data_IF_964992201256
#
_entry.id   IF_964992201256
#
_cell.length_a   1.000
_cell.length_b   1.000
_cell.length_c   1.000
_cell.angle_alpha   90.00
_cell.angle_beta   90.00
_cell.angle_gamma   90.00
#
_symmetry.space_group_name_H-M   'P 1'
#
loop_
_entity.id
_entity.type
_entity.pdbx_description
1 polymer ?
#
# COMPACT_ATOMS: atom_id res chain seq x y z
N UNK A 1 15.71 30.91 22.42
CA UNK A 1 16.43 29.81 22.05
C UNK A 1 15.63 28.74 21.04
N UNK A 2 15.29 29.20 19.78
CA UNK A 2 14.01 28.19 19.34
C UNK A 2 14.79 26.54 19.89
N UNK A 3 13.69 25.66 20.62
CA UNK A 3 13.90 24.45 20.62
C UNK A 3 14.67 23.90 18.99
N UNK A 4 15.53 23.08 18.59
CA UNK A 4 16.09 22.91 17.60
C UNK A 4 15.42 21.42 17.63
N UNK A 5 15.45 20.55 16.38
CA UNK A 5 14.52 19.30 16.62
C UNK A 5 15.98 18.75 17.30
N UNK A 6 15.72 17.86 18.24
CA UNK A 6 16.76 16.46 18.73
C UNK A 6 17.19 15.62 18.15
N UNK A 7 18.34 15.70 18.55
CA UNK A 7 19.20 14.61 17.79
C UNK A 7 18.64 13.78 17.46
N UNK A 8 18.50 12.70 16.75
CA UNK A 8 18.30 11.28 17.02
C UNK A 8 18.87 10.68 17.74
N UNK A 9 20.00 10.49 17.95
CA UNK A 9 20.98 10.25 19.33
C UNK A 9 20.57 10.69 20.51
N UNK A 10 20.06 11.45 20.48
CA UNK A 10 19.38 12.19 22.15
C UNK A 10 18.38 12.06 22.43
N UNK A 11 17.28 11.04 21.51
CA UNK A 11 16.07 10.85 22.14
C UNK A 11 15.97 9.85 23.04
N UNK A 12 15.40 10.13 24.50
CA UNK A 12 15.32 9.17 25.64
C UNK A 12 14.78 7.78 24.62
N UNK A 13 15.44 6.61 25.25
CA UNK A 13 14.12 5.65 25.55
C UNK A 13 13.24 5.65 26.22
N UNK A 14 11.97 5.21 26.05
CA UNK A 14 10.91 4.77 27.03
C UNK A 14 11.11 3.88 27.89
N UNK A 15 10.51 4.14 29.12
CA UNK A 15 10.94 2.96 30.76
C UNK A 15 10.33 1.67 29.91
N UNK A 16 11.11 0.66 30.30
CA UNK A 16 10.30 -0.54 30.15
C UNK A 16 11.29 -1.05 27.67
N UNK A 17 11.63 -0.13 27.44
CA UNK A 17 12.12 -0.13 26.29
C UNK A 17 13.48 -0.38 25.97
N UNK A 18 14.24 -0.49 26.89
CA UNK A 18 15.69 -0.48 27.13
C UNK A 18 16.00 -1.79 26.24
N UNK A 19 17.33 -1.40 25.81
CA UNK A 19 17.51 -2.91 24.45
C UNK A 19 17.16 -2.65 23.49
N UNK A 20 15.94 -2.07 23.02
CA UNK A 20 15.06 -1.80 21.70
C UNK A 20 16.20 -1.52 20.61
N UNK A 21 17.25 -1.96 20.18
CA UNK A 21 17.90 -1.61 19.78
C UNK A 21 18.90 -3.03 18.95
N UNK A 22 18.83 -4.10 20.25
CA UNK A 22 18.86 -5.90 19.88
C UNK A 22 18.23 -6.10 18.62
N UNK A 23 16.41 -5.71 18.45
CA UNK A 23 15.94 -6.19 18.04
C UNK A 23 16.33 -5.92 16.49
N UNK A 24 16.92 -5.22 15.69
CA UNK A 24 16.94 -4.50 14.65
C UNK A 24 18.50 -4.48 14.09
N UNK A 25 18.87 -4.83 12.92
CA UNK A 25 20.49 -4.85 12.02
C UNK A 25 20.96 -3.69 12.52
N UNK A 26 22.22 -4.21 13.08
CA UNK A 26 22.96 -2.65 13.61
C UNK A 26 22.96 -1.55 12.10
N UNK A 27 22.74 -1.98 11.00
CA UNK A 27 22.92 -0.68 10.01
C UNK A 27 21.64 -0.31 9.71
N UNK A 28 20.73 -0.48 10.35
CA UNK A 28 19.15 -0.14 10.60
C UNK A 28 19.52 1.09 11.93
N UNK A 29 20.38 0.93 12.81
CA UNK A 29 20.83 1.64 13.51
C UNK A 29 21.27 3.11 13.90
N UNK A 30 21.21 4.14 14.14
CA UNK A 30 22.02 5.12 14.70
C UNK A 30 23.23 4.79 15.10
N UNK A 31 24.67 5.15 14.60
CA UNK A 31 25.39 4.58 14.68
C UNK A 31 27.11 5.55 15.29
N UNK A 32 27.59 5.44 16.47
CA UNK A 32 28.41 6.67 16.67
C UNK A 32 29.84 6.74 15.56
N UNK A 33 30.00 6.16 14.82
CA UNK A 33 30.62 6.20 13.67
C UNK A 33 30.06 7.19 12.51
N UNK A 34 29.39 7.00 12.37
CA UNK A 34 28.50 7.52 11.44
C UNK A 34 27.61 9.12 12.26
N UNK A 35 28.27 9.35 13.39
CA UNK A 35 27.53 10.57 13.92
C UNK A 35 27.68 11.74 13.04
N UNK A 36 28.68 12.35 12.39
CA UNK A 36 28.99 13.37 11.96
C UNK A 36 27.69 13.57 11.41
N UNK A 37 27.87 12.50 10.02
CA UNK A 37 27.11 12.54 8.86
C UNK A 37 25.72 12.52 9.25
N UNK A 38 25.09 12.01 9.92
CA UNK A 38 24.10 11.99 10.42
C UNK A 38 23.13 12.80 11.20
N UNK A 39 24.09 13.37 11.91
CA UNK A 39 23.48 14.89 12.32
C UNK A 39 23.72 15.90 11.70
N UNK A 40 24.32 16.36 10.43
CA UNK A 40 24.26 16.53 9.41
C UNK A 40 22.95 16.59 8.32
N UNK A 41 22.39 16.09 8.82
CA UNK A 41 20.89 15.43 7.67
C UNK A 41 19.56 15.97 8.54
N UNK A 42 18.58 15.95 7.64
CA UNK A 42 17.53 16.04 8.21
C UNK A 42 17.04 14.90 8.55
N UNK A 43 16.05 14.32 9.25
CA UNK A 43 15.60 12.58 10.20
C UNK A 43 14.68 13.85 10.37
N UNK A 44 13.57 12.92 9.93
CA UNK A 44 12.09 12.87 10.23
C UNK A 44 10.89 11.49 10.18
N UNK A 45 10.51 11.41 11.57
CA UNK A 45 9.92 10.17 11.85
C UNK A 45 8.41 10.05 10.73
N UNK A 46 8.76 8.96 10.19
CA UNK A 46 7.89 8.74 8.94
C UNK A 46 6.49 7.62 9.44
N UNK A 47 6.05 8.53 9.77
CA UNK A 47 4.43 8.45 10.90
C UNK A 47 3.30 8.25 9.79
N UNK A 48 3.48 8.44 8.42
CA UNK A 48 2.54 8.64 7.56
C UNK A 48 2.37 7.12 6.83
N UNK A 49 3.78 6.16 6.94
CA UNK A 49 3.58 5.03 6.59
C UNK A 49 3.48 4.12 8.02
N UNK A 50 4.40 4.52 8.89
CA UNK A 50 4.69 3.86 9.90
C UNK A 50 4.65 4.36 10.80
N UNK A 51 3.03 4.39 11.97
CA UNK A 51 2.60 5.20 12.63
C UNK A 51 2.76 4.55 13.64
N UNK A 52 3.53 3.16 14.11
CA UNK A 52 3.70 3.05 15.06
C UNK A 52 5.23 1.99 15.51
N UNK A 53 5.49 1.28 16.73
CA UNK A 53 6.63 1.22 17.14
C UNK A 53 6.45 -0.27 15.93
N UNK A 54 7.36 -0.52 15.07
CA UNK A 54 7.52 -1.54 14.24
C UNK A 54 8.35 -3.05 14.53
N UNK A 55 6.91 -4.13 14.82
CA UNK A 55 8.03 -5.50 15.26
C UNK A 55 9.48 -5.64 14.95
N UNK A 56 10.00 -6.76 14.96
CA UNK A 56 11.66 -6.79 14.13
C UNK A 56 11.30 -7.68 13.07
N UNK A 57 9.95 -8.59 12.92
CA UNK A 57 9.91 -9.23 11.54
C UNK A 57 9.34 -8.10 10.26
N UNK A 58 8.42 -7.09 10.88
CA UNK A 58 7.98 -6.46 10.19
C UNK A 58 8.61 -5.21 9.35
N UNK A 59 9.92 -4.93 10.15
CA UNK A 59 10.82 -4.29 9.51
C UNK A 59 10.88 -4.50 7.91
N UNK A 60 11.13 -5.75 7.41
CA UNK A 60 11.15 -5.93 6.15
C UNK A 60 9.91 -5.21 5.10
N UNK A 61 8.95 -4.29 5.77
CA UNK A 61 8.08 -3.78 5.01
C UNK A 61 9.13 -2.41 4.63
N UNK A 62 9.89 -1.99 5.66
CA UNK A 62 10.33 -0.72 4.97
C UNK A 62 11.33 -0.88 4.57
N UNK A 63 12.32 -2.09 4.80
CA UNK A 63 13.40 -2.21 4.40
C UNK A 63 13.25 -3.11 2.88
N UNK A 64 12.40 -3.96 2.49
CA UNK A 64 11.68 -3.65 1.04
C UNK A 64 11.44 -2.09 0.44
N UNK A 65 10.75 -1.64 0.76
CA UNK A 65 10.58 -0.57 0.16
C UNK A 65 11.73 0.43 0.05
N UNK A 66 12.36 0.23 0.84
CA UNK A 66 13.33 1.72 0.76
C UNK A 66 14.33 1.01 -0.15
N UNK A 67 15.16 -0.39 -0.55
CA UNK A 67 15.97 -0.40 -1.21
C UNK A 67 14.75 -0.62 -2.70
N UNK A 68 13.92 -0.73 -3.02
CA UNK A 68 13.49 -0.81 -4.06
C UNK A 68 13.42 0.78 -4.69
N UNK A 69 13.09 1.96 -3.93
CA UNK A 69 13.06 3.45 -4.44
C UNK A 69 14.14 3.48 -4.67
N UNK A 70 15.28 3.36 -3.84
CA UNK A 70 16.50 3.60 -4.04
C UNK A 70 17.38 3.34 -5.85
N UNK A 71 16.66 1.99 -6.08
CA UNK A 71 16.94 1.61 -7.05
C UNK A 71 16.57 2.36 -8.24
N UNK A 72 14.99 2.54 -8.47
CA UNK A 72 14.24 3.57 -9.25
C UNK A 72 14.93 4.92 -9.43
N UNK A 73 14.85 5.73 -7.93
CA UNK A 73 15.19 6.86 -7.56
C UNK A 73 17.31 6.78 -8.42
N UNK A 74 17.51 6.65 -7.97
CA UNK A 74 19.23 6.21 -8.25
C UNK A 74 20.11 5.73 -9.76
N UNK A 75 19.37 4.69 -9.98
CA UNK A 75 19.68 3.83 -11.22
C UNK A 75 18.64 3.73 -12.41
N UNK A 76 17.55 3.40 -12.24
CA UNK A 76 16.40 3.34 -13.21
C UNK A 76 15.70 4.50 -13.58
N UNK A 77 15.44 5.27 -13.39
CA UNK A 77 14.85 7.04 -13.62
C UNK A 77 16.09 7.73 -13.33
N UNK A 78 16.97 7.85 -12.69
CA UNK A 78 18.08 8.15 -12.40
C UNK A 78 17.77 10.17 -11.89
N UNK A 79 16.09 10.01 -11.20
CA UNK A 79 15.76 11.23 -10.66
C UNK A 79 16.80 11.99 -10.08
N UNK A 80 16.77 13.74 -10.67
CA UNK A 80 18.03 14.30 -11.14
C UNK A 80 18.50 15.13 -9.44
N UNK A 81 17.65 15.05 -8.41
CA UNK A 81 18.16 16.00 -7.61
C UNK A 81 17.98 14.41 -6.25
N UNK A 82 18.13 13.05 -6.20
CA UNK A 82 17.80 12.22 -5.73
C UNK A 82 18.12 10.75 -5.64
N UNK A 83 18.60 10.19 -4.68
CA UNK A 83 19.62 8.48 -4.84
C UNK A 83 18.55 7.75 -4.38
N UNK A 84 17.39 8.04 -3.09
CA UNK A 84 17.03 6.83 -2.59
C UNK A 84 16.75 7.67 -1.53
N UNK A 85 15.51 6.85 -0.61
CA UNK A 85 15.55 6.99 0.81
C UNK A 85 16.27 6.19 1.92
N UNK A 86 16.97 6.49 2.94
CA UNK A 86 17.63 5.96 3.81
C UNK A 86 16.67 6.31 5.24
N UNK A 87 16.65 4.81 5.86
CA UNK A 87 15.79 5.05 7.15
C UNK A 87 16.69 4.34 7.85
N UNK A 88 16.12 4.60 9.20
CA UNK A 88 17.07 4.32 10.75
C UNK A 88 15.68 3.99 11.69
N UNK A 89 16.20 3.26 13.01
CA UNK A 89 14.86 2.84 13.80
C UNK A 89 15.05 3.62 14.79
N UNK A 90 14.47 4.56 15.92
CA UNK A 90 14.80 5.15 16.96
C UNK A 90 13.41 4.21 17.76
N UNK A 91 13.61 3.35 19.09
CA UNK A 91 12.45 3.21 19.76
C UNK A 91 11.63 2.66 18.99
N UNK A 92 11.97 1.47 17.97
CA UNK A 92 11.15 0.77 17.14
C UNK A 92 9.97 1.85 16.56
N UNK A 93 10.23 3.15 16.28
CA UNK A 93 9.84 3.66 15.38
C UNK A 93 10.66 4.27 14.14
N UNK A 94 10.31 4.00 12.55
CA UNK A 94 11.00 4.41 11.59
C UNK A 94 11.29 5.93 11.42
N UNK A 95 12.76 6.44 11.07
CA UNK A 95 12.95 8.03 10.95
C UNK A 95 13.65 7.26 9.06
N UNK A 96 13.20 8.55 8.47
CA UNK A 96 13.90 8.72 7.31
C UNK A 96 14.51 10.29 6.96
N UNK A 97 15.22 9.45 6.15
CA UNK A 97 15.63 11.00 5.22
C UNK A 97 16.45 10.77 3.82
N UNK A 98 16.26 11.86 2.37
CA UNK A 98 16.89 11.47 1.49
C UNK A 98 18.22 12.17 0.98
N UNK A 99 18.87 10.85 0.63
CA UNK A 99 20.07 11.22 -0.23
C UNK A 99 19.55 12.22 -1.52
N UNK A 100 19.69 13.16 -0.73
CA UNK A 100 19.95 14.02 -1.88
C UNK A 100 21.00 14.56 -2.47
N UNK A 101 21.10 15.01 -4.25
CA UNK A 101 22.43 15.65 -5.47
C UNK A 101 21.98 16.98 -5.26
N UNK A 102 22.79 17.55 -4.54
CA UNK A 102 23.13 19.14 -4.73
C UNK A 102 23.70 19.67 -5.40
N UNK A 103 25.04 18.90 -6.11
CA UNK A 103 26.39 19.21 -7.26
C UNK A 103 25.46 19.30 -8.40
N UNK A 104 25.46 20.85 -9.18
CA UNK A 104 24.63 20.63 -10.29
C UNK A 104 25.23 20.76 -11.48
N UNK A 105 26.38 19.60 -11.52
CA UNK A 105 27.15 18.93 -12.91
C UNK A 105 26.74 17.68 -12.52
N UNK A 106 26.33 17.05 -11.62
CA UNK A 106 25.80 15.59 -11.57
C UNK A 106 24.54 15.60 -11.92
N UNK A 107 23.59 16.55 -11.14
CA UNK A 107 22.50 17.15 -11.70
C UNK A 107 21.66 17.03 -13.11
N UNK A 108 22.80 17.33 -13.90
CA UNK A 108 22.80 18.02 -15.23
C UNK A 108 23.03 16.89 -16.02
N UNK A 109 24.32 15.93 -15.48
CA UNK A 109 24.36 14.73 -16.55
C UNK A 109 23.36 14.19 -16.00
N UNK A 110 22.48 13.76 -14.74
CA UNK A 110 21.84 12.62 -14.49
C UNK A 110 20.14 13.04 -15.48
N UNK A 111 19.79 14.42 -15.74
CA UNK A 111 18.59 14.47 -16.47
C UNK A 111 19.07 14.21 -18.17
N UNK A 112 20.34 13.84 -18.78
CA UNK A 112 20.32 13.57 -20.13
C UNK A 112 19.51 11.95 -20.03
N UNK A 113 19.85 11.39 -18.70
CA UNK A 113 19.17 10.02 -18.75
C UNK A 113 18.10 9.99 -18.16
N UNK A 114 17.55 10.84 -17.48
CA UNK A 114 16.00 11.11 -16.73
C UNK A 114 15.26 11.26 -17.65
N UNK A 115 15.71 12.51 -18.61
CA UNK A 115 14.49 12.99 -19.80
C UNK A 115 13.91 11.99 -20.49
N UNK A 116 14.94 11.16 -21.62
CA UNK A 116 14.34 10.37 -22.16
C UNK A 116 13.58 8.78 -21.92
N UNK A 117 14.23 8.75 -20.25
CA UNK A 117 13.16 7.34 -19.61
C UNK A 117 11.58 7.40 -19.58
N UNK A 118 12.08 8.85 -18.81
CA UNK A 118 10.31 9.39 -18.13
C UNK A 118 9.44 9.87 -19.48
N UNK A 119 9.88 10.11 -20.78
CA UNK A 119 9.23 10.70 -21.62
C UNK A 119 8.74 9.12 -22.33
N UNK A 120 10.12 8.22 -22.61
CA UNK A 120 9.26 6.98 -22.97
C UNK A 120 8.05 6.41 -22.31
N UNK A 121 8.23 6.23 -20.70
CA UNK A 121 7.22 5.91 -19.77
C UNK A 121 5.96 6.83 -20.29
N UNK A 122 6.08 7.71 -20.16
CA UNK A 122 4.66 8.56 -20.46
C UNK A 122 3.92 8.35 -21.87
N UNK A 123 4.75 8.41 -22.56
CA UNK A 123 4.41 7.60 -24.51
C UNK A 123 4.00 6.43 -24.08
N UNK A 124 4.36 5.62 -23.11
CA UNK A 124 3.72 4.14 -23.53
C UNK A 124 3.18 3.56 -22.11
N UNK A 125 2.60 4.72 -21.21
CA UNK A 125 1.88 4.21 -20.00
C UNK A 125 0.79 3.34 -20.06
N UNK A 126 -0.26 3.19 -21.08
CA UNK A 126 -1.55 2.33 -20.67
C UNK A 126 -0.83 0.74 -20.77
N UNK A 127 0.72 0.57 -22.00
CA UNK A 127 1.10 -0.33 -22.01
C UNK A 127 1.81 -0.73 -20.74
N UNK A 128 2.62 -0.02 -20.51
CA UNK A 128 3.18 -0.32 -19.30
C UNK A 128 2.12 -0.71 -17.92
N UNK A 129 1.25 -0.01 -17.76
CA UNK A 129 0.75 -0.18 -17.15
C UNK A 129 -0.08 -1.72 -16.91
N UNK A 130 -0.65 -2.40 -18.45
CA UNK A 130 -0.77 -3.20 -18.24
C UNK A 130 -0.41 -4.09 -18.11
N UNK A 131 0.94 -4.25 -18.56
CA UNK A 131 2.11 -5.25 -18.23
C UNK A 131 2.52 -5.44 -16.77
N UNK A 132 2.55 -3.99 -16.05
CA UNK A 132 2.95 -3.88 -14.59
C UNK A 132 1.75 -4.70 -14.01
N UNK A 133 0.10 -4.77 -14.31
CA UNK A 133 -0.99 -5.29 -13.50
C UNK A 133 -0.64 -6.38 -13.71
N UNK A 134 -0.21 -7.03 -14.73
CA UNK A 134 0.12 -8.77 -14.86
C UNK A 134 1.25 -8.97 -14.26
N UNK A 135 2.01 -8.38 -14.30
CA UNK A 135 3.23 -8.85 -13.16
C UNK A 135 2.49 -8.86 -12.10
N UNK A 136 2.39 -7.70 -11.67
CA UNK A 136 1.83 -7.98 -9.91
C UNK A 136 0.60 -9.16 -9.76
N UNK A 137 -0.22 -9.10 -10.70
CA UNK A 137 -0.91 -10.50 -10.77
C UNK A 137 -0.51 -11.61 -10.74
N UNK A 138 0.50 -11.71 -11.19
CA UNK A 138 0.97 -13.23 -11.33
C UNK A 138 2.19 -13.83 -10.15
N UNK A 139 2.16 -12.39 -8.97
CA UNK A 139 2.91 -12.65 -7.96
C UNK A 139 2.09 -12.24 -6.46
N UNK A 140 0.83 -12.28 -7.20
CA UNK A 140 -0.31 -12.29 -5.97
C UNK A 140 -0.91 -14.15 -5.98
N UNK A 141 -1.14 -14.46 -7.31
CA UNK A 141 -1.45 -15.45 -7.42
C UNK A 141 -0.21 -16.45 -6.96
N UNK A 142 0.73 -16.09 -7.26
CA UNK A 142 1.76 -17.41 -6.84
C UNK A 142 1.88 -17.05 -5.28
N UNK A 143 1.86 -16.26 -4.80
CA UNK A 143 1.81 -16.16 -2.99
C UNK A 143 0.65 -16.85 -2.67
N UNK A 144 -0.75 -16.64 -3.38
CA UNK A 144 -1.90 -17.16 -2.82
C UNK A 144 -1.79 -18.80 -2.80
N UNK A 145 -1.05 -19.30 -3.89
CA UNK A 145 -0.68 -20.67 -4.04
C UNK A 145 0.11 -21.20 -3.76
N UNK A 146 1.19 -20.36 -3.01
CA UNK A 146 2.27 -21.05 -2.30
C UNK A 146 1.94 -22.06 -0.70
N UNK A 147 2.27 -23.25 -0.79
CA UNK A 147 1.77 -24.35 0.20
C UNK A 147 3.11 -24.19 1.47
N UNK A 148 3.01 -23.72 2.26
CA UNK A 148 3.73 -24.08 3.71
C UNK A 148 3.68 -25.52 3.96
N UNK A 149 4.60 -26.52 4.00
CA UNK A 149 4.50 -27.69 4.34
C UNK A 149 4.31 -27.98 5.75
N UNK A 150 3.62 -29.22 6.12
CA UNK A 150 3.74 -29.61 7.46
C UNK A 150 4.94 -30.57 7.61
N UNK A 151 5.33 -30.49 9.04
CA UNK A 151 6.59 -31.27 9.06
C UNK A 151 5.73 -32.74 9.99
N UNK A 152 5.67 -33.98 9.45
CA UNK A 152 5.29 -35.09 10.17
C UNK A 152 6.51 -36.02 10.54
N UNK A 153 6.22 -36.63 11.38
CA UNK A 153 7.14 -37.22 12.40
C UNK A 153 7.70 -38.77 11.07
N UNK A 154 7.20 -38.96 10.39
CA UNK A 154 7.46 -39.76 9.41
C UNK A 154 7.11 -39.55 7.93
N UNK A 155 8.04 -38.65 7.04
CA UNK A 155 7.95 -38.45 5.46
C UNK A 155 6.71 -39.67 4.41
N UNK A 156 6.24 -38.46 3.78
CA UNK A 156 5.16 -39.97 2.87
C UNK A 156 6.18 -40.81 1.86
N UNK A 157 5.51 -42.10 2.26
CA UNK A 157 5.92 -43.04 1.16
C UNK A 157 5.82 -42.38 -0.34
N UNK A 158 4.99 -42.07 -0.94
CA UNK A 158 5.02 -42.10 -2.08
C UNK A 158 5.20 -40.56 -2.42
N UNK A 159 5.26 -39.40 -1.96
CA UNK A 159 6.02 -38.04 -2.01
C UNK A 159 7.76 -38.35 -2.07
N UNK A 160 7.97 -39.20 -1.37
CA UNK A 160 9.68 -39.52 -1.03
C UNK A 160 10.45 -40.36 -1.79
N UNK A 161 9.54 -41.93 -1.88
CA UNK A 161 10.26 -43.00 -2.57
C UNK A 161 9.88 -43.21 -3.85
N UNK A 162 8.49 -42.64 -4.10
CA UNK A 162 7.91 -43.56 -5.60
C UNK A 162 8.05 -41.86 -6.40
N UNK A 163 7.63 -40.61 -5.89
CA UNK A 163 7.43 -39.53 -6.61
C UNK A 163 8.63 -38.29 -6.59
N UNK A 164 9.73 -39.04 -5.74
CA UNK A 164 10.95 -38.52 -5.64
C UNK A 164 11.25 -37.11 -5.11
N UNK A 165 10.05 -36.83 -4.44
CA UNK A 165 9.95 -35.13 -3.96
C UNK A 165 11.13 -34.83 -2.95
N UNK A 166 11.74 -33.84 -2.82
CA UNK A 166 12.21 -32.70 -1.51
C UNK A 166 11.56 -33.13 -0.50
N UNK A 167 12.08 -33.01 0.56
CA UNK A 167 11.72 -33.92 2.11
C UNK A 167 10.87 -32.20 2.37
N UNK A 168 10.18 -32.11 3.24
CA UNK A 168 8.82 -31.31 3.84
C UNK A 168 10.15 -30.44 4.59
N UNK A 169 11.00 -30.41 5.06
CA UNK A 169 11.92 -29.51 6.12
C UNK A 169 12.62 -28.73 5.06
N UNK A 170 12.98 -28.95 3.53
CA UNK A 170 13.83 -28.25 2.77
C UNK A 170 12.27 -27.24 1.80
N UNK A 171 11.47 -28.14 1.57
CA UNK A 171 10.24 -27.58 1.34
C UNK A 171 9.77 -26.40 2.26
N UNK A 172 9.74 -26.11 3.11
CA UNK A 172 9.72 -25.51 4.32
C UNK A 172 10.48 -24.11 4.39
N UNK A 173 11.78 -24.46 4.24
CA UNK A 173 12.58 -23.43 4.04
C UNK A 173 12.68 -22.69 2.69
N UNK A 174 12.35 -23.64 1.26
CA UNK A 174 11.77 -22.82 0.26
C UNK A 174 10.84 -21.96 0.21
N UNK A 175 9.75 -22.45 0.62
CA UNK A 175 8.85 -22.23 0.89
C UNK A 175 8.57 -20.32 1.50
N UNK A 176 9.23 -20.28 2.57
CA UNK A 176 9.79 -19.77 3.02
C UNK A 176 10.85 -18.48 2.70
N UNK A 177 11.59 -19.15 1.91
CA UNK A 177 12.07 -18.02 1.10
C UNK A 177 11.58 -17.24 0.42
N UNK A 178 10.47 -18.30 -0.68
CA UNK A 178 10.11 -17.70 -1.70
C UNK A 178 8.96 -16.70 -1.78
N UNK A 179 8.34 -17.18 -0.37
CA UNK A 179 7.46 -15.70 0.28
C UNK A 179 8.57 -14.72 0.30
N UNK A 180 9.54 -14.85 1.20
CA UNK A 180 9.94 -13.35 0.60
C UNK A 180 10.19 -12.60 -0.38
N UNK A 181 11.03 -13.57 -1.20
CA UNK A 181 11.21 -12.81 -2.61
C UNK A 181 10.49 -12.54 -3.17
N UNK A 182 9.22 -13.03 -3.30
CA UNK A 182 7.95 -12.30 -3.67
C UNK A 182 7.35 -11.12 -3.40
N UNK A 183 7.19 -10.88 -1.51
CA UNK A 183 7.45 -9.67 -0.92
C UNK A 183 8.45 -8.80 -1.87
N UNK A 184 9.34 -8.96 -1.76
CA UNK A 184 10.53 -7.74 -2.34
C UNK A 184 10.31 -7.64 -4.33
N UNK A 185 9.73 -8.63 -4.71
CA UNK A 185 9.91 -8.78 -6.12
C UNK A 185 8.50 -7.65 -6.15
N UNK A 186 7.61 -7.87 -5.63
CA UNK A 186 5.86 -6.96 -5.27
C UNK A 186 6.62 -5.78 -5.17
N UNK A 187 7.42 -5.15 -4.26
CA UNK A 187 7.96 -4.39 -3.86
C UNK A 187 9.00 -3.45 -4.80
N UNK A 188 9.83 -4.10 -5.61
CA UNK A 188 10.26 -3.83 -7.11
C UNK A 188 9.24 -3.26 -7.61
N UNK A 189 7.85 -3.91 -8.03
CA UNK A 189 6.91 -3.65 -9.06
C UNK A 189 6.38 -2.04 -8.33
N UNK A 190 6.38 -1.96 -6.94
CA UNK A 190 5.70 -0.45 -6.68
C UNK A 190 6.18 0.32 -7.05
N UNK A 191 7.63 0.72 -7.02
CA UNK A 191 7.78 2.36 -7.49
C UNK A 191 8.04 2.48 -8.74
N UNK A 192 8.04 0.69 -9.54
CA UNK A 192 8.08 1.49 -11.24
C UNK A 192 7.64 2.52 -11.50
N UNK A 193 6.32 2.17 -11.57
CA UNK A 193 5.00 3.58 -11.95
C UNK A 193 4.98 4.50 -11.11
N UNK A 194 4.79 4.37 -9.45
CA UNK A 194 4.42 5.30 -8.56
C UNK A 194 5.47 6.61 -8.92
N UNK A 195 6.60 6.56 -8.67
CA UNK A 195 7.60 7.52 -8.92
C UNK A 195 6.97 8.45 -10.02
N UNK A 196 6.78 7.94 -11.20
CA UNK A 196 6.82 9.03 -12.15
C UNK A 196 5.09 9.52 -11.86
N UNK A 197 4.18 8.66 -11.70
CA UNK A 197 2.20 9.66 -11.17
C UNK A 197 3.21 10.58 -10.19
N UNK A 198 3.77 10.32 -9.34
CA UNK A 198 4.12 11.91 -8.73
C UNK A 198 5.19 12.56 -9.27
N UNK A 199 5.59 12.44 -10.58
CA UNK A 199 6.51 13.32 -10.57
C UNK A 199 5.70 14.10 -11.80
N UNK A 200 4.44 13.79 -12.48
CA UNK A 200 3.37 14.38 -13.42
C UNK A 200 2.50 15.95 -12.23
N UNK A 201 2.61 15.33 -11.27
CA UNK A 201 1.45 15.99 -10.22
C UNK A 201 2.76 17.21 -9.75
N UNK A 202 4.02 16.69 -9.36
CA UNK A 202 4.35 18.08 -8.76
C UNK A 202 4.80 19.22 -10.07
N UNK A 203 5.15 18.36 -11.27
CA UNK A 203 5.05 18.99 -12.60
C UNK A 203 4.30 19.94 -13.13
N UNK A 204 2.81 19.65 -12.64
CA UNK A 204 1.88 20.34 -12.84
C UNK A 204 1.52 20.78 -11.96
N UNK A 205 1.54 20.89 -10.86
CA UNK A 205 1.84 21.56 -9.91
C UNK A 205 2.25 22.87 -9.44
N UNK A 206 3.80 22.60 -9.81
CA UNK A 206 4.09 23.95 -9.87
C UNK A 206 4.03 24.56 -11.13
N UNK A 207 3.91 24.06 -12.03
CA UNK A 207 3.11 24.89 -13.34
C UNK A 207 1.94 25.74 -12.55
N UNK A 208 0.82 25.29 -12.13
CA UNK A 208 -0.30 26.09 -11.24
C UNK A 208 -0.08 26.99 -10.53
N UNK A 209 1.33 26.23 -9.44
CA UNK A 209 2.00 27.77 -8.40
C UNK A 209 2.61 29.05 -9.00
N UNK A 210 3.34 28.79 -10.04
CA UNK A 210 3.88 29.61 -10.77
C UNK A 210 2.73 30.80 -11.43
N UNK A 211 2.04 30.05 -12.59
CA UNK A 211 0.47 30.46 -13.17
C UNK A 211 0.11 31.31 -11.76
N UNK A 212 -0.58 30.87 -11.01
CA UNK A 212 -1.38 31.16 -9.80
C UNK A 212 -1.01 31.13 -8.72
N UNK A 213 -0.36 31.52 -8.64
CA UNK A 213 0.16 32.14 -6.77
C UNK A 213 -0.66 32.29 -5.71
N UNK A 214 -1.84 32.42 -5.97
CA UNK A 214 -3.28 32.47 -5.03
C UNK A 214 -3.89 30.86 -4.66
N UNK A 215 -3.25 30.38 -5.87
CA UNK A 215 -4.43 28.65 -5.76
C UNK A 215 -3.88 27.83 -4.74
N UNK A 216 -5.09 27.44 -4.05
CA UNK A 216 -4.68 26.45 -3.32
C UNK A 216 -4.86 25.25 -3.63
N UNK A 217 -4.03 24.07 -2.79
CA UNK A 217 -3.88 22.77 -3.37
C UNK A 217 -5.01 21.99 -3.51
N UNK A 218 -6.61 22.54 -3.25
CA UNK A 218 -7.61 21.98 -3.28
C UNK A 218 -7.76 22.29 -4.31
N UNK A 219 -8.01 22.95 -5.54
CA UNK A 219 -8.41 23.76 -6.47
C UNK A 219 -7.01 22.62 -7.66
N UNK A 220 -5.95 22.63 -7.22
CA UNK A 220 -5.40 21.89 -8.13
C UNK A 220 -5.82 20.23 -7.81
N UNK A 221 -5.98 20.12 -6.85
CA UNK A 221 -6.58 18.14 -6.71
C UNK A 221 -8.25 18.18 -7.66
N UNK A 222 -8.00 18.73 -6.84
CA UNK A 222 -10.03 18.80 -7.83
C UNK A 222 -10.25 18.66 -9.12
N UNK A 223 -9.11 19.61 -9.97
CA UNK A 223 -8.46 19.88 -11.34
C UNK A 223 -8.40 17.75 -12.10
N UNK A 224 -7.65 16.82 -11.25
CA UNK A 224 -7.32 15.60 -11.59
C UNK A 224 -8.27 15.27 -10.97
N UNK A 225 -8.89 14.80 -9.62
CA UNK A 225 -9.91 14.14 -9.37
C UNK A 225 -10.93 13.82 -10.18
N UNK A 226 -11.79 12.93 -9.47
CA UNK A 226 -13.26 12.37 -10.80
C UNK A 226 -13.19 11.13 -10.77
N UNK A 227 -12.07 10.12 -10.82
CA UNK A 227 -11.69 8.81 -11.13
C UNK A 227 -12.20 8.16 -10.39
N UNK A 228 -12.90 6.83 -10.44
CA UNK A 228 -13.08 5.66 -9.67
C UNK A 228 -11.91 5.13 -9.42
N UNK A 229 -11.58 5.06 -8.30
CA UNK A 229 -9.68 4.46 -7.56
C UNK A 229 -10.00 3.30 -7.28
N UNK A 230 -8.84 2.23 -7.22
CA UNK A 230 -9.41 1.00 -7.16
C UNK A 230 -9.69 1.28 -5.67
N UNK A 231 -9.02 1.67 -5.05
CA UNK A 231 -9.31 1.82 -3.31
C UNK A 231 -10.45 1.83 -2.86
N UNK A 232 -11.43 2.67 -3.68
CA UNK A 232 -12.75 2.91 -3.35
C UNK A 232 -13.76 1.81 -3.62
N UNK A 233 -13.51 0.54 -4.44
CA UNK A 233 -14.10 -0.99 -4.28
C UNK A 233 -14.42 -1.66 -3.24
N UNK A 234 -13.24 -1.36 -2.30
CA UNK A 234 -14.00 -2.68 -1.46
C UNK A 234 -14.93 -1.73 -0.69
N UNK A 235 -14.82 -0.22 -0.57
CA UNK A 235 -15.95 0.45 0.29
C UNK A 235 -17.63 0.18 -0.75
N UNK A 236 -17.54 0.29 -1.99
CA UNK A 236 -18.70 0.31 -2.57
C UNK A 236 -18.86 -1.17 -2.42
N UNK A 237 -18.16 -2.13 -2.15
CA UNK A 237 -18.88 -3.32 -2.27
C UNK A 237 -20.16 -3.53 -0.82
N UNK A 238 -19.04 -3.43 0.00
CA UNK A 238 -19.60 -2.93 1.99
C UNK A 238 -21.38 -2.40 1.48
N UNK A 239 -21.38 -0.98 0.89
CA UNK A 239 -22.56 -0.40 0.37
C UNK A 239 -23.51 -1.42 0.00
N UNK A 240 -22.92 -1.98 -1.57
CA UNK A 240 -23.93 -2.60 -1.93
C UNK A 240 -24.33 -3.89 -1.75
N UNK A 241 -23.67 -4.34 -0.47
CA UNK A 241 -24.01 -5.44 0.74
C UNK A 241 -25.06 -4.63 1.63
N UNK A 242 -24.72 -3.50 1.71
CA UNK A 242 -26.27 -3.11 2.97
C UNK A 242 -27.64 -3.00 2.12
N UNK A 243 -27.15 -2.47 0.98
CA UNK A 243 -28.57 -1.89 -0.20
C UNK A 243 -29.05 -3.70 -0.41
N UNK A 244 -28.20 -4.49 -0.62
CA UNK A 244 -28.93 -6.08 -0.56
C UNK A 244 -29.37 -6.81 0.41
N UNK A 245 -28.89 -6.15 2.04
CA UNK A 245 -29.57 -7.37 2.42
C UNK A 245 -31.09 -6.27 2.87
N UNK A 246 -31.48 -5.01 2.95
CA UNK A 246 -32.53 -4.15 2.42
C UNK A 246 -33.47 -4.93 1.73
N UNK A 247 -32.86 -5.12 0.34
CA UNK A 247 -33.32 -5.60 -0.82
C UNK A 247 -34.10 -7.02 -0.85
N UNK A 248 -33.21 -7.97 -0.21
CA UNK A 248 -33.67 -8.95 0.20
C UNK A 248 -34.75 -9.41 2.40
N UNK A 249 -34.71 -8.06 2.70
CA UNK A 249 -35.96 -8.42 4.29
C UNK A 249 -34.41 -8.53 5.07
N UNK A 250 -33.39 -9.02 4.91
CA UNK A 250 -32.43 -9.54 6.14
C UNK A 250 -31.69 -8.59 6.47
N UNK A 251 -31.88 -7.37 6.53
CA UNK A 251 -31.16 -6.65 7.39
C UNK A 251 -31.42 -6.36 8.97
N UNK A 252 -32.60 -6.82 9.66
CA UNK A 252 -33.14 -7.04 10.60
C UNK A 252 -31.86 -7.99 11.62
N UNK A 253 -31.07 -8.68 10.92
CA UNK A 253 -30.02 -9.64 11.59
C UNK A 253 -29.14 -8.46 11.77
N UNK A 254 -28.41 -7.27 11.18
CA UNK A 254 -27.35 -6.42 11.51
C UNK A 254 -27.56 -5.55 12.47
N UNK A 255 -28.64 -5.82 14.13
CA UNK A 255 -28.84 -5.44 14.75
C UNK A 255 -26.78 -4.88 15.83
N UNK A 256 -27.10 -3.34 16.46
CA UNK A 256 -25.91 -3.17 17.25
C UNK A 256 -25.60 -4.21 18.16
N UNK A 257 -24.30 -4.16 18.12
CA UNK A 257 -23.65 -5.47 19.72
C UNK A 257 -23.37 -6.56 19.02
N UNK A 258 -23.99 -7.32 17.70
CA UNK A 258 -24.17 -8.35 17.29
C UNK A 258 -22.67 -8.66 16.65
N UNK A 259 -22.35 -9.74 16.89
CA UNK A 259 -21.06 -10.33 16.21
C UNK A 259 -21.23 -10.70 14.68
N UNK A 260 -20.07 -10.86 13.80
CA UNK A 260 -20.06 -11.39 12.62
C UNK A 260 -20.90 -12.69 12.48
N UNK A 261 -20.35 -13.48 13.32
CA UNK A 261 -20.62 -15.04 13.38
C UNK A 261 -22.38 -15.21 13.98
N UNK A 262 -22.64 -13.97 14.55
CA UNK A 262 -24.34 -13.94 15.18
C UNK A 262 -25.26 -13.70 13.54
N UNK A 263 -24.52 -12.81 13.06
CA UNK A 263 -25.44 -12.52 12.02
C UNK A 263 -25.64 -13.31 10.94
N UNK A 264 -24.06 -13.78 10.85
CA UNK A 264 -24.67 -15.34 9.42
C UNK A 264 -24.95 -16.36 9.73
N UNK A 265 -25.37 -16.84 11.14
CA UNK A 265 -25.58 -18.15 11.57
C UNK A 265 -27.54 -17.18 11.63
N UNK A 266 -28.14 -16.42 11.79
CA UNK A 266 -29.37 -16.19 11.67
C UNK A 266 -29.40 -16.05 9.74
N UNK A 267 -28.68 -15.27 9.36
CA UNK A 267 -28.64 -15.50 8.03
C UNK A 267 -29.28 -16.93 7.18
N UNK A 268 -28.31 -17.48 7.61
CA UNK A 268 -28.33 -19.21 6.99
C UNK A 268 -29.69 -19.95 7.52
N UNK A 269 -30.55 -19.10 8.18
CA UNK A 269 -31.50 -19.46 8.50
C UNK A 269 -32.57 -19.85 7.71
N UNK A 270 -32.51 -18.42 6.53
CA UNK A 270 -33.16 -18.42 5.69
C UNK A 270 -32.78 -18.98 4.01
N UNK A 271 -33.95 -18.80 2.92
CA UNK A 271 -33.37 -18.48 1.82
C UNK A 271 -32.37 -17.36 0.91
N UNK A 272 -33.30 -16.17 1.31
CA UNK A 272 -32.98 -14.68 1.28
C UNK A 272 -31.63 -14.78 1.85
N UNK A 273 -31.55 -15.12 3.22
CA UNK A 273 -30.14 -14.86 3.72
C UNK A 273 -29.12 -15.89 3.57
N UNK A 274 -29.58 -16.74 2.63
CA UNK A 274 -28.35 -17.67 2.08
C UNK A 274 -27.97 -16.97 0.92
N UNK A 275 -29.48 -16.16 0.30
CA UNK A 275 -28.69 -15.72 -0.92
C UNK A 275 -27.96 -14.51 -0.60
N UNK A 276 -28.22 -13.98 0.38
CA UNK A 276 -27.24 -12.32 1.01
C UNK A 276 -25.81 -13.09 1.59
N UNK A 277 -25.33 -14.45 1.68
CA UNK A 277 -23.74 -15.00 2.21
C UNK A 277 -23.38 -14.58 0.69
N UNK A 278 -24.49 -15.91 -0.07
CA UNK A 278 -23.55 -16.16 -1.66
C UNK A 278 -22.96 -14.54 -2.14
N UNK A 279 -23.47 -13.64 -1.96
CA UNK A 279 -23.40 -12.39 -2.40
C UNK A 279 -22.25 -11.70 -1.68
N UNK A 280 -21.71 -12.18 -0.54
CA UNK A 280 -20.82 -11.98 0.36
C UNK A 280 -19.62 -12.55 0.11
N UNK A 281 -19.81 -14.03 -0.32
CA UNK A 281 -18.83 -14.05 -0.52
C UNK A 281 -18.21 -14.14 -1.82
N UNK A 282 -19.03 -13.92 -3.13
CA UNK A 282 -18.80 -13.71 -4.54
C UNK A 282 -18.19 -12.09 -4.19
N UNK A 283 -18.43 -11.64 -3.61
CA UNK A 283 -17.46 -10.18 -3.53
C UNK A 283 -16.04 -9.89 -2.45
N UNK A 284 -16.08 -10.91 -1.55
CA UNK A 284 -15.07 -11.23 -1.33
C UNK A 284 -13.45 -10.91 -1.90
N UNK A 285 -13.53 -11.85 -3.19
CA UNK A 285 -12.29 -11.59 -4.01
C UNK A 285 -12.40 -10.89 -5.12
N UNK A 286 -11.42 -9.54 -5.28
CA UNK A 286 -10.29 -9.54 -3.99
C UNK A 286 -10.13 -8.52 -3.18
N UNK A 287 -11.60 -8.11 -3.39
CA UNK A 287 -11.89 -6.64 -2.41
C UNK A 287 -11.76 -7.07 -0.63
N UNK A 288 -12.04 -7.86 -0.68
CA UNK A 288 -12.17 -8.14 1.45
C UNK A 288 -10.41 -8.30 1.62
N UNK A 289 -9.12 -8.05 0.43
CA UNK A 289 -7.69 -8.19 0.87
C UNK A 289 -7.60 -6.79 0.89
N UNK A 290 -8.28 -6.03 1.12
CA UNK A 290 -8.02 -4.81 2.23
C UNK A 290 -7.97 -5.18 3.32
N UNK A 291 -6.53 -4.23 4.12
CA UNK A 291 -5.69 -4.52 5.40
C UNK A 291 -6.74 -3.19 5.85
N UNK A 292 -6.74 -3.28 7.41
CA UNK A 292 -6.61 -2.80 8.77
C UNK A 292 -5.70 -1.53 8.45
N UNK A 293 -5.59 -0.41 8.60
CA UNK A 293 -4.35 0.14 8.78
C UNK A 293 -3.59 0.19 7.45
N UNK A 294 -2.68 0.80 6.92
CA UNK A 294 -1.80 0.71 5.41
C UNK A 294 -1.23 -0.62 5.31
N UNK A 295 -1.40 -1.69 6.19
CA UNK A 295 -1.13 -2.94 5.54
C UNK A 295 0.18 -3.35 5.79
N UNK A 296 1.52 -2.63 6.27
CA UNK A 296 2.58 -2.69 6.38
C UNK A 296 2.93 -3.63 8.11
N UNK A 297 1.97 -4.14 8.42
CA UNK A 297 2.35 -4.74 10.06
C UNK A 297 1.46 -6.12 9.89
N UNK A 298 2.12 -6.62 10.44
CA UNK A 298 1.39 -8.41 10.90
C UNK A 298 0.02 -8.16 11.49
N UNK A 299 -0.16 -7.21 12.36
CA UNK A 299 -1.28 -6.75 12.85
C UNK A 299 -2.59 -6.82 11.91
N UNK A 300 -2.22 -5.82 11.07
CA UNK A 300 -2.67 -5.53 9.83
C UNK A 300 -3.36 -6.45 9.11
N UNK A 301 -4.75 -6.92 9.84
CA UNK A 301 -5.21 -7.93 9.55
C UNK A 301 -6.16 -7.86 8.30
N UNK A 302 -6.11 -8.75 7.04
CA UNK A 302 -7.18 -8.26 6.08
C UNK A 302 -9.03 -8.73 6.11
N UNK A 303 -9.57 -8.00 5.68
CA UNK A 303 -10.92 -8.20 5.81
C UNK A 303 -11.54 -9.31 5.55
N UNK A 304 -10.73 -9.95 4.79
CA UNK A 304 -11.26 -11.74 4.39
C UNK A 304 -10.60 -12.45 5.26
N UNK A 305 -9.86 -12.32 6.14
CA UNK A 305 -9.11 -12.67 7.74
C UNK A 305 -10.26 -12.48 8.93
N UNK A 306 -10.83 -11.03 9.09
CA UNK A 306 -11.03 -10.75 10.04
C UNK A 306 -12.71 -9.70 10.21
N UNK A 307 -13.29 -10.40 9.63
CA UNK A 307 -14.82 -9.85 9.40
C UNK A 307 -15.45 -8.79 9.81
N UNK A 308 -14.80 -8.35 11.43
CA UNK A 308 -15.49 -7.39 12.09
C UNK A 308 -15.69 -5.97 11.29
N UNK A 309 -14.44 -5.64 11.13
CA UNK A 309 -14.77 -4.19 10.33
C UNK A 309 -15.97 -4.00 9.34
N UNK A 310 -15.64 -5.00 8.27
CA UNK A 310 -16.78 -4.94 7.37
C UNK A 310 -18.17 -5.15 7.83
N UNK A 311 -18.45 -6.09 9.27
CA UNK A 311 -19.88 -6.21 9.44
C UNK A 311 -20.51 -4.39 10.08
N UNK A 312 -19.29 -4.11 10.51
CA UNK A 312 -19.76 -3.13 11.19
C UNK A 312 -20.59 -2.11 10.54
N UNK A 313 -19.36 -1.83 9.76
CA UNK A 313 -19.56 -0.82 8.27
C UNK A 313 -20.90 -1.34 7.44
N UNK A 314 -21.62 -2.59 7.30
CA UNK A 314 -22.43 -2.67 6.82
C UNK A 314 -23.64 -2.33 7.40
N UNK A 315 -23.50 -2.75 9.15
CA UNK A 315 -24.81 -2.47 9.69
C UNK A 315 -24.61 -0.82 9.93
N UNK A 316 -23.70 -0.02 9.82
CA UNK A 316 -23.93 1.24 9.73
C UNK A 316 -24.51 1.99 8.12
N UNK A 317 -24.14 1.52 7.04
CA UNK A 317 -24.67 1.44 6.20
C UNK A 317 -26.45 1.14 5.82
N UNK A 318 -26.56 0.16 6.28
CA UNK A 318 -28.05 -0.38 6.46
C UNK A 318 -28.64 1.06 7.40
N UNK A 319 -27.92 1.23 8.58
CA UNK A 319 -29.12 2.44 9.37
C UNK A 319 -29.05 3.68 8.45
N UNK A 320 -28.14 4.01 7.62
CA UNK A 320 -28.21 5.60 6.40
C UNK A 320 -28.96 5.37 5.67
N UNK A 321 -29.11 4.09 4.46
CA UNK A 321 -30.25 3.38 4.02
C UNK A 321 -31.76 3.68 4.64
N UNK A 322 -31.89 3.08 5.51
CA UNK A 322 -33.13 2.93 6.45
C UNK A 322 -33.47 4.59 6.51
N UNK A 323 -32.27 5.64 7.00
CA UNK A 323 -33.30 6.93 7.26
C UNK A 323 -32.95 7.93 5.69
N UNK A 324 -33.17 6.88 4.53
CA UNK A 324 -32.64 7.87 2.85
C UNK A 324 -31.68 8.62 2.80
N UNK A 325 -30.10 8.06 3.33
CA UNK A 325 -29.22 8.40 2.94
C UNK A 325 -28.85 8.13 1.92
N UNK A 326 -28.15 9.21 0.72
CA UNK A 326 -27.67 8.69 -0.82
C UNK A 326 -26.44 7.84 -0.52
N UNK A 327 -25.86 6.88 -0.62
CA UNK A 327 -24.57 6.25 -0.64
C UNK A 327 -23.87 6.63 -1.63
N UNK A 328 -24.54 6.79 -2.86
CA UNK A 328 -23.56 6.69 -4.13
C UNK A 328 -23.20 7.78 -4.02
N UNK A 329 -21.78 8.50 -4.47
CA UNK A 329 -21.01 8.91 -4.73
C UNK A 329 -21.12 9.75 -5.64
N UNK A 330 -21.32 11.32 -5.91
CA UNK A 330 -22.22 12.05 -7.15
C UNK A 330 -21.07 12.17 -7.76
N UNK A 331 -20.82 11.11 -8.77
CA UNK A 331 -19.92 11.07 -9.83
C UNK A 331 -19.62 12.31 -11.18
N UNK A 332 -20.88 12.47 -11.21
CA UNK A 332 -21.22 13.11 -12.72
C UNK A 332 -20.96 14.33 -11.95
N UNK A 333 -21.42 14.83 -11.01
CA UNK A 333 -20.95 16.18 -10.31
C UNK A 333 -19.74 16.43 -10.16
N UNK A 334 -18.93 15.26 -9.53
CA UNK A 334 -17.49 15.93 -9.74
C UNK A 334 -16.48 15.94 -10.55
N UNK A 335 -17.31 15.55 -11.58
CA UNK A 335 -16.84 15.59 -13.17
C UNK A 335 -16.82 16.89 -13.83
N UNK A 336 -17.93 17.51 -13.79
CA UNK A 336 -18.69 18.52 -14.48
C UNK A 336 -17.75 19.74 -13.38
N UNK A 337 -17.80 19.62 -12.07
CA UNK A 337 -16.94 20.49 -10.93
C UNK A 337 -15.18 20.41 -11.84
N UNK A 338 -14.54 19.26 -11.68
CA UNK A 338 -13.05 19.18 -12.01
C UNK A 338 -13.23 19.77 -13.72
N UNK A 339 -13.83 19.68 -14.70
CA UNK A 339 -14.04 20.08 -15.67
C UNK A 339 -14.37 21.96 -15.80
N UNK A 340 -15.29 22.33 -14.59
CA UNK A 340 -15.15 23.69 -14.73
C UNK A 340 -14.15 24.35 -14.10
N UNK A 341 -13.57 24.10 -13.07
CA UNK A 341 -12.06 24.22 -12.30
C UNK A 341 -10.92 24.13 -13.60
N UNK A 342 -11.15 23.49 -14.19
CA UNK A 342 -9.85 23.72 -15.10
C UNK A 342 -10.39 24.55 -16.48
N UNK A 343 -11.23 24.80 -16.55
CA UNK A 343 -11.61 25.50 -17.77
C UNK A 343 -11.28 27.12 -17.52
N UNK A 344 -12.06 27.29 -15.92
CA UNK A 344 -12.01 28.42 -15.79
C UNK A 344 -10.01 29.31 -15.54
N UNK A 345 -9.45 28.48 -15.00
CA UNK A 345 -8.24 28.56 -14.55
C UNK A 345 -7.43 28.62 -15.99
N UNK A 346 -7.54 27.86 -16.92
CA UNK A 346 -6.90 27.86 -18.33
C UNK A 346 -7.54 28.97 -19.00
N UNK A 347 -8.36 29.54 -18.95
CA UNK A 347 -8.97 30.87 -19.44
C UNK A 347 -8.29 32.04 -19.06
N UNK A 348 -7.74 32.01 -17.88
CA UNK A 348 -6.71 33.19 -16.69
C UNK A 348 -5.70 33.30 -17.86
N UNK A 349 -5.21 32.09 -18.63
CA UNK A 349 -3.17 31.89 -18.76
C UNK A 349 -3.48 33.01 -19.77
N UNK A 350 -2.08 33.83 -20.02
CA UNK A 350 -2.22 34.95 -20.94
C UNK A 350 -2.16 34.82 -22.31
N UNK A 351 -1.41 33.41 -22.52
CA UNK A 351 -1.04 33.30 -23.86
C UNK A 351 -1.51 31.56 -24.62
N UNK A 352 -1.59 30.97 -25.88
CA UNK A 352 -1.91 30.15 -26.37
C UNK A 352 -0.94 28.71 -26.14
N UNK A 353 0.52 29.06 -25.89
CA UNK A 353 1.62 27.85 -25.51
C UNK A 353 1.50 27.94 -24.00
N UNK A 354 1.08 28.73 -23.08
CA UNK A 354 0.67 28.14 -22.00
C UNK A 354 -0.69 27.13 -21.62
N UNK A 355 -1.23 27.69 -22.28
CA UNK A 355 -2.95 27.00 -22.53
C UNK A 355 -2.49 25.88 -22.50
N UNK A 356 -1.77 25.73 -23.82
CA UNK A 356 -1.13 24.05 -24.40
C UNK A 356 -0.22 23.80 -23.35
N UNK A 357 0.56 24.25 -22.54
CA UNK A 357 0.90 23.48 -21.88
C UNK A 357 0.13 22.81 -20.53
N UNK A 358 -0.74 24.00 -20.24
CA UNK A 358 -1.62 23.53 -19.20
C UNK A 358 -2.58 22.29 -19.64
N UNK A 359 -2.79 22.21 -20.58
CA UNK A 359 -3.95 21.16 -20.98
C UNK A 359 -2.75 19.54 -21.15
N UNK A 360 -1.88 19.64 -21.74
CA UNK A 360 -0.65 18.73 -21.75
C UNK A 360 -0.09 18.38 -20.41
N UNK A 361 -0.27 19.03 -19.43
CA UNK A 361 0.27 18.77 -18.21
C UNK A 361 -1.21 17.95 -17.59
N UNK A 362 -2.19 18.70 -17.35
CA UNK A 362 -3.13 18.26 -17.12
C UNK A 362 -3.72 16.81 -17.42
N UNK A 363 -3.52 16.75 -18.68
CA UNK A 363 -4.34 15.45 -19.48
C UNK A 363 -3.45 14.15 -19.17
N UNK A 364 -1.64 14.70 -18.78
CA UNK A 364 -1.02 13.30 -18.35
C UNK A 364 -1.42 13.37 -16.73
N UNK A 365 -1.66 14.52 -15.94
CA UNK A 365 -1.80 13.89 -14.82
C UNK A 365 -3.05 12.91 -14.41
N UNK A 366 -4.17 13.30 -15.24
CA UNK A 366 -5.83 12.87 -15.51
C UNK A 366 -5.46 11.23 -15.82
N UNK A 367 -4.30 11.18 -17.08
CA UNK A 367 -3.99 9.83 -17.75
C UNK A 367 -3.29 9.23 -16.45
N UNK A 368 -2.22 9.52 -15.34
CA UNK A 368 -1.26 8.89 -14.81
C UNK A 368 -2.06 8.65 -13.39
N UNK A 369 -3.35 8.68 -12.43
CA UNK A 369 -3.55 8.89 -11.49
C UNK A 369 -3.85 7.90 -11.04
N UNK A 370 -4.90 7.50 -12.19
CA UNK A 370 -5.90 6.09 -11.89
C UNK A 370 -4.54 4.84 -11.18
N UNK A 371 -3.47 5.24 -11.37
CA UNK A 371 -2.79 4.03 -11.25
C UNK A 371 -2.20 4.10 -9.98
N UNK A 372 -1.69 5.54 -10.16
CA UNK A 372 -1.18 5.78 -8.53
C UNK A 372 -2.20 5.75 -7.43
N UNK A 373 -3.23 5.27 -7.49
CA UNK A 373 -4.13 4.54 -6.54
C UNK A 373 -4.25 2.90 -6.92
N UNK A 374 -4.14 2.57 -7.66
CA UNK A 374 -3.91 1.03 -7.75
C UNK A 374 -2.97 -0.01 -7.02
N UNK A 375 -1.67 0.93 -7.35
CA UNK A 375 -0.95 -0.14 -6.35
C UNK A 375 -1.05 -0.04 -4.90
N UNK A 376 -1.49 1.13 -4.17
CA UNK A 376 -1.81 0.74 -3.16
C UNK A 376 -2.75 -0.56 -2.82
N UNK A 377 -3.80 -0.42 -3.60
CA UNK A 377 -4.82 -1.80 -3.50
C UNK A 377 -3.85 -3.24 -3.62
N UNK A 378 -3.28 -2.94 -4.42
CA UNK A 378 -2.56 -4.49 -5.20
C UNK A 378 -1.94 -4.62 -4.20
N UNK A 379 -0.34 -3.92 -4.02
CA UNK A 379 0.47 -3.71 -3.31
C UNK A 379 0.63 -4.33 -1.50
N UNK A 380 0.10 -3.17 -1.22
CA UNK A 380 0.11 -2.62 0.09
C UNK A 380 -0.65 -3.44 0.95
N UNK A 381 -2.15 -3.97 0.75
CA UNK A 381 -2.67 -4.36 0.75
C UNK A 381 -2.76 -5.35 0.61
N UNK A 382 -3.20 -5.87 -0.68
CA UNK A 382 -3.38 -7.58 -1.38
C UNK A 382 -2.34 -7.99 -0.77
N UNK A 383 -0.89 -7.62 -1.69
CA UNK A 383 0.12 -8.10 -1.45
C UNK A 383 0.52 -8.40 -0.34
N UNK A 384 0.27 -7.36 0.52
CA UNK A 384 1.06 -7.77 2.05
C UNK A 384 0.30 -8.72 2.72
N UNK A 385 -1.23 -8.59 2.88
CA UNK A 385 -1.87 -9.27 3.18
C UNK A 385 -2.20 -10.95 3.29
N UNK A 386 -1.19 -11.27 2.25
CA UNK A 386 -1.40 -12.61 1.75
C UNK A 386 0.25 -13.17 2.60
N UNK A 387 1.33 -11.82 1.87
CA UNK A 387 2.90 -12.23 2.54
C UNK A 387 2.79 -12.55 4.27
N UNK A 388 1.82 -11.80 5.04
CA UNK A 388 1.94 -11.80 6.17
C UNK A 388 1.12 -13.42 6.91
N UNK A 389 -0.08 -13.54 5.63
CA UNK A 389 -1.32 -15.17 5.89
C UNK A 389 0.41 -16.50 5.74
N UNK A 390 0.92 -16.09 4.68
CA UNK A 390 2.03 -17.24 4.66
C UNK A 390 3.23 -17.02 5.61
N UNK A 391 3.82 -16.30 6.39
CA UNK A 391 4.07 -15.82 7.28
C UNK A 391 3.60 -16.95 8.25
N UNK A 392 2.72 -16.67 9.00
CA UNK A 392 1.16 -17.19 9.90
C UNK A 392 1.79 -18.85 9.74
N UNK A 393 1.32 -18.98 8.04
CA UNK A 393 1.40 -20.52 8.10
C UNK A 393 3.04 -21.36 8.45
N UNK A 394 3.79 -20.83 8.33
CA UNK A 394 5.46 -20.98 8.66
C UNK A 394 4.90 -20.80 10.35
N UNK A 395 4.66 -19.85 10.98
CA UNK A 395 4.90 -19.75 12.32
C UNK A 395 3.98 -20.56 13.38
N UNK A 396 2.86 -20.92 12.25
CA UNK A 396 2.09 -22.33 13.33
C UNK A 396 2.73 -23.51 13.12
N UNK A 397 3.71 -23.99 11.97
CA UNK A 397 4.23 -25.07 11.68
C UNK A 397 5.62 -25.16 12.58
N UNK A 398 6.14 -24.20 13.06
CA UNK A 398 7.08 -23.72 14.26
C UNK A 398 5.95 -24.00 15.52
N UNK A 399 5.49 -23.19 16.11
CA UNK A 399 4.49 -23.67 17.04
C UNK A 399 4.44 -25.21 17.21
N UNK A 400 4.01 -25.66 16.16
CA UNK A 400 3.42 -27.30 16.36
C UNK A 400 4.58 -28.03 16.56
N UNK A 401 5.58 -27.51 16.53
CA UNK A 401 7.21 -28.64 16.72
C UNK A 401 7.98 -27.89 18.06
N UNK A 402 7.04 -27.07 18.83
CA UNK A 402 7.41 -26.54 19.64
C UNK A 402 8.61 -25.53 20.06
N UNK A 403 8.55 -24.86 18.74
CA UNK A 403 9.82 -23.79 18.99
C UNK A 403 9.29 -22.56 19.42
N UNK A 404 7.97 -21.85 18.93
CA UNK A 404 6.71 -21.30 19.93
C UNK A 404 6.07 -21.40 20.65
N UNK A 405 5.52 -20.49 21.37
CA UNK A 405 3.67 -20.85 21.63
C UNK A 405 2.61 -20.88 20.97
N UNK A 406 2.78 -19.82 20.59
CA UNK A 406 1.85 -19.37 19.48
C UNK A 406 2.36 -19.32 17.75
N UNK A 407 1.36 -19.43 16.75
CA UNK A 407 1.70 -19.04 15.65
C UNK A 407 2.38 -17.64 15.02
N UNK A 408 1.58 -16.75 15.71
CA UNK A 408 1.48 -15.62 15.91
C UNK A 408 2.74 -14.55 16.89
N UNK A 409 3.07 -15.87 17.85
CA UNK A 409 4.84 -15.60 18.21
C UNK A 409 5.89 -15.34 17.24
#
# INVERSE_FOLDING_TARGET
MSRGFLSPYEVETPAGAEGWEEMYPYYLLFDPARRETEESRFWFYNGMHFPEPMPAFDMITAASCYLSIGLYQGRVFTIPNVLGIEHRVVNGYVYITSNEVSDPGEIQQRLETFLPRIGFYYENWDTLVARWQAEVDRRIEELAALEVPRLPAVESEQELLHDHKLGSNYRLMAAYDRCVHLYNELNQLHFELLLLAYGAYLTFFQFCQDAFPDMGLQAMSQMIAGYDTTMMRPDDELKALAAKALELGVDGAFAEGRSHDEVLAELNGSEAGRAWIADLEARKHPWFYMSTGDGFYHHHRAWVDDLRLPFAAIAGYIAQLREGVELARPKEQLLAERDRIAAEYRELLPGDEERRQFDEMLGLCRRVFPHAESHKFFIEHWGTSLFFNKIREVGAVMAENGFFEDAED
#
